data_IF_908424952450
#
_entry.id   IF_908424952450
#
_cell.length_a   1.000
_cell.length_b   1.000
_cell.length_c   1.000
_cell.angle_alpha   90.00
_cell.angle_beta   90.00
_cell.angle_gamma   90.00
#
_symmetry.space_group_name_H-M   'P 1'
#
loop_
_entity.id
_entity.type
_entity.pdbx_description
1 polymer ?
#
# COMPACT_ATOMS: atom_id res chain seq x y z
N UNK A 1 -3.57 -13.53 15.93
CA UNK A 1 -3.26 -12.99 17.42
C UNK A 1 -3.87 -11.43 16.58
N UNK A 2 -5.28 -10.78 17.16
CA UNK A 2 -5.70 -9.58 16.80
C UNK A 2 -4.95 -8.61 16.20
N UNK A 3 -4.89 -7.69 15.71
CA UNK A 3 -4.80 -6.27 15.44
C UNK A 3 -5.69 -5.28 16.09
N UNK A 4 -5.39 -4.43 16.99
CA UNK A 4 -6.19 -3.32 17.24
C UNK A 4 -5.47 -2.38 16.03
N UNK A 5 -6.61 -2.23 15.23
CA UNK A 5 -6.10 -1.05 14.05
C UNK A 5 -6.44 0.40 14.43
N UNK A 6 -7.41 0.41 15.49
CA UNK A 6 -6.85 2.19 16.55
C UNK A 6 -5.90 2.47 16.92
N UNK A 7 -4.82 1.89 16.98
CA UNK A 7 -3.50 1.93 17.11
C UNK A 7 -2.46 2.48 15.92
N UNK A 8 -3.41 2.01 14.55
CA UNK A 8 -2.61 2.99 13.88
C UNK A 8 -3.12 4.13 13.80
N UNK A 9 -2.07 5.21 13.57
CA UNK A 9 -2.02 6.61 13.90
C UNK A 9 -1.29 7.15 12.50
N UNK A 10 -0.57 6.25 11.68
CA UNK A 10 0.27 7.00 10.63
C UNK A 10 -0.24 6.11 9.68
N UNK A 11 0.08 6.57 7.97
CA UNK A 11 0.56 5.65 7.16
C UNK A 11 1.90 4.82 7.09
N UNK A 12 2.95 4.86 7.87
CA UNK A 12 4.10 4.63 8.21
C UNK A 12 4.02 2.93 9.29
N UNK A 13 2.88 3.50 10.16
CA UNK A 13 2.42 2.13 11.13
C UNK A 13 1.45 1.17 10.48
N UNK A 14 1.13 1.83 9.88
CA UNK A 14 0.12 0.52 9.06
C UNK A 14 1.02 -0.13 8.16
N UNK A 15 1.95 0.65 7.24
CA UNK A 15 2.83 -0.46 5.95
C UNK A 15 3.74 -1.32 7.33
N UNK A 16 4.45 -0.63 7.93
CA UNK A 16 4.95 -1.60 9.25
C UNK A 16 3.85 -2.98 9.74
N UNK A 17 2.93 -2.76 9.84
CA UNK A 17 1.80 -3.88 10.31
C UNK A 17 1.64 -4.34 9.09
N UNK A 18 1.30 -3.92 7.55
CA UNK A 18 0.99 -4.86 6.31
C UNK A 18 2.30 -5.95 6.33
N UNK A 19 3.79 -5.11 6.85
CA UNK A 19 5.05 -6.35 6.13
C UNK A 19 5.33 -7.25 7.51
N UNK A 20 4.44 -7.05 8.66
CA UNK A 20 4.49 -8.15 10.22
C UNK A 20 3.73 -9.33 9.39
N UNK A 21 2.20 -8.67 8.91
CA UNK A 21 1.23 -9.49 8.27
C UNK A 21 1.73 -10.73 7.13
N UNK A 22 2.77 -9.73 6.19
CA UNK A 22 3.65 -10.61 5.30
C UNK A 22 4.12 -11.76 5.69
N UNK A 23 4.98 -11.11 6.92
CA UNK A 23 6.05 -12.40 7.40
C UNK A 23 4.93 -13.44 7.36
N UNK A 24 4.07 -13.32 8.43
CA UNK A 24 3.34 -14.06 9.17
C UNK A 24 2.10 -15.30 7.93
N UNK A 25 2.10 -14.54 6.70
CA UNK A 25 1.03 -15.25 5.90
C UNK A 25 2.20 -16.63 5.30
N UNK A 26 3.81 -16.00 5.07
CA UNK A 26 4.92 -16.58 4.11
C UNK A 26 4.96 -17.81 5.36
N UNK A 27 4.70 -17.72 6.27
CA UNK A 27 5.12 -18.62 7.94
C UNK A 27 3.36 -19.74 8.02
N UNK A 28 2.56 -19.88 6.81
CA UNK A 28 1.46 -20.35 6.86
C UNK A 28 0.51 -19.47 7.68
N UNK A 29 0.73 -18.29 8.37
CA UNK A 29 -0.93 -18.38 9.20
C UNK A 29 -2.02 -17.39 8.61
N UNK A 30 -3.19 -17.70 8.53
CA UNK A 30 -4.24 -16.90 7.79
C UNK A 30 -4.32 -15.33 8.68
N UNK A 31 -3.85 -14.07 7.74
CA UNK A 31 -3.99 -13.10 7.90
C UNK A 31 -4.68 -12.14 7.24
N UNK A 32 -5.90 -12.51 6.18
CA UNK A 32 -6.43 -11.93 5.46
C UNK A 32 -7.12 -10.90 6.22
N UNK A 33 -8.15 -11.44 6.98
CA UNK A 33 -8.87 -10.27 7.86
C UNK A 33 -8.02 -9.06 8.11
N UNK A 34 -6.84 -9.55 9.12
CA UNK A 34 -6.15 -8.46 9.63
C UNK A 34 -5.43 -7.48 8.75
N UNK A 35 -4.98 -7.99 7.59
CA UNK A 35 -4.49 -7.13 6.89
C UNK A 35 -5.76 -6.11 5.65
N UNK A 36 -7.04 -6.54 5.82
CA UNK A 36 -7.63 -5.59 5.35
C UNK A 36 -8.51 -4.49 6.59
N UNK A 37 -8.39 -5.04 7.50
CA UNK A 37 -8.76 -3.81 8.56
C UNK A 37 -7.71 -3.25 8.92
N UNK A 38 -6.74 -3.18 8.65
CA UNK A 38 -5.08 -2.46 8.28
C UNK A 38 -5.36 -1.31 6.95
N UNK A 39 -5.64 -2.03 6.11
CA UNK A 39 -5.64 -1.07 4.76
C UNK A 39 -6.94 -0.48 4.78
N UNK A 40 -8.19 -0.96 5.42
CA UNK A 40 -9.14 0.02 5.29
C UNK A 40 -9.06 1.07 6.44
N UNK A 41 -8.09 0.96 7.52
CA UNK A 41 -7.75 1.91 8.49
C UNK A 41 -7.05 2.88 7.60
N UNK A 42 -5.72 2.17 6.83
CA UNK A 42 -4.75 3.19 5.99
C UNK A 42 -5.12 4.31 4.98
N UNK A 43 -6.47 3.61 4.63
CA UNK A 43 -7.17 4.96 3.73
C UNK A 43 -7.81 5.93 4.18
N UNK A 44 -8.32 5.80 5.43
CA UNK A 44 -9.04 6.98 6.28
C UNK A 44 -8.02 8.12 6.63
N UNK A 45 -6.54 7.28 7.10
CA UNK A 45 -5.22 7.85 7.28
C UNK A 45 -4.68 8.90 6.23
N UNK A 46 -4.37 10.41 6.31
CA UNK A 46 -4.12 11.53 5.55
C UNK A 46 -2.64 11.04 5.10
N UNK A 47 -2.26 11.71 3.81
CA UNK A 47 -0.80 11.55 3.25
C UNK A 47 -0.34 12.86 2.93
N UNK A 48 0.68 13.08 4.06
CA UNK A 48 1.19 14.23 4.54
C UNK A 48 2.68 14.44 3.52
N UNK A 49 3.56 13.55 4.02
CA UNK A 49 5.03 13.67 3.68
C UNK A 49 5.17 12.12 2.86
N UNK A 50 6.68 13.04 2.73
CA UNK A 50 7.27 11.88 1.22
C UNK A 50 7.17 10.47 2.15
N UNK A 51 7.64 10.33 3.26
CA UNK A 51 7.62 8.85 4.27
C UNK A 51 6.45 8.28 3.67
N UNK A 52 4.97 9.20 4.28
CA UNK A 52 3.76 8.28 4.19
C UNK A 52 3.57 7.92 2.20
N UNK A 53 4.06 9.06 1.73
CA UNK A 53 3.86 8.54 -0.08
C UNK A 53 4.80 7.24 -0.47
N UNK A 54 5.98 6.99 0.29
CA UNK A 54 7.21 5.63 0.21
C UNK A 54 6.14 4.52 0.74
N UNK A 55 5.70 4.13 1.97
CA UNK A 55 4.96 3.91 2.40
C UNK A 55 3.47 3.27 1.76
N UNK A 56 2.96 4.13 1.38
CA UNK A 56 1.71 3.94 0.18
C UNK A 56 2.16 2.92 -1.28
N UNK A 57 3.39 3.48 -1.40
CA UNK A 57 3.94 2.67 -2.76
C UNK A 57 4.50 1.35 -2.43
N UNK A 58 5.24 1.23 -1.14
CA UNK A 58 5.60 -0.12 -1.05
C UNK A 58 4.34 -0.79 -0.51
N UNK A 59 3.64 -0.59 -0.06
CA UNK A 59 1.96 -1.03 0.12
C UNK A 59 1.36 -1.89 -0.76
N UNK A 60 1.38 -0.89 -1.88
CA UNK A 60 0.72 -1.02 -3.58
C UNK A 60 1.58 -2.16 -3.88
N UNK A 61 2.41 -2.18 -3.93
CA UNK A 61 3.81 -2.83 -4.64
C UNK A 61 3.42 -4.52 -4.22
N UNK A 62 3.25 -4.79 -2.82
CA UNK A 62 2.55 -5.86 -2.01
C UNK A 62 1.20 -6.35 -2.41
N UNK A 63 0.70 -5.53 -2.41
CA UNK A 63 -0.78 -5.77 -3.30
C UNK A 63 -0.99 -6.50 -4.60
N UNK A 64 -0.03 -5.79 -5.41
CA UNK A 64 0.34 -6.18 -6.76
C UNK A 64 0.60 -7.53 -6.97
N UNK A 65 2.08 -7.93 -6.12
CA UNK A 65 2.44 -9.04 -6.00
C UNK A 65 1.56 -10.42 -5.91
N UNK A 66 0.75 -10.31 -4.54
CA UNK A 66 -0.01 -11.15 -4.34
C UNK A 66 -1.61 -11.36 -5.47
N UNK A 67 -2.01 -10.38 -5.74
CA UNK A 67 -2.67 -10.72 -6.97
C UNK A 67 -2.37 -11.33 -8.07
N UNK A 68 -0.73 -11.02 -8.25
CA UNK A 68 -0.53 -12.04 -9.32
C UNK A 68 -0.06 -13.46 -9.30
N UNK A 69 -0.17 -13.93 -7.85
CA UNK A 69 0.12 -15.04 -7.30
C UNK A 69 -0.96 -15.87 -7.53
N UNK A 70 -2.10 -15.25 -6.63
CA UNK A 70 -3.76 -15.90 -7.13
C UNK A 70 -4.33 -16.24 -8.36
N UNK A 71 -3.92 -15.32 -9.25
CA UNK A 71 -3.88 -15.11 -10.74
C UNK A 71 -3.06 -16.32 -11.65
N UNK A 72 -2.22 -16.92 -10.89
CA UNK A 72 -1.01 -18.23 -11.17
C UNK A 72 -1.75 -19.39 -10.82
N UNK A 73 -2.25 -19.71 -10.05
CA UNK A 73 -2.87 -20.35 -9.28
C UNK A 73 -4.49 -21.20 -10.17
N UNK A 74 -4.78 -21.93 -10.64
CA UNK A 74 -5.73 -22.50 -11.29
C UNK A 74 -7.27 -21.55 -11.15
N UNK A 75 -7.17 -21.20 -12.22
CA UNK A 75 -7.92 -20.25 -13.09
C UNK A 75 -9.23 -20.88 -13.24
N UNK A 76 -10.18 -21.19 -11.98
CA UNK A 76 -11.69 -22.09 -12.09
C UNK A 76 -12.15 -21.81 -11.30
N UNK A 77 -12.47 -20.83 -11.01
CA UNK A 77 -13.48 -19.86 -10.45
C UNK A 77 -14.18 -18.39 -10.61
N UNK A 78 -15.93 -18.32 -11.28
CA UNK A 78 -16.17 -17.15 -12.38
C UNK A 78 -16.48 -16.33 -11.46
N UNK A 79 -16.05 -15.98 -10.00
CA UNK A 79 -16.37 -15.17 -8.76
C UNK A 79 -14.92 -14.27 -8.88
N UNK A 80 -13.86 -14.11 -9.42
CA UNK A 80 -12.72 -13.58 -8.97
C UNK A 80 -12.80 -12.39 -9.77
N UNK A 81 -13.59 -11.67 -10.49
CA UNK A 81 -14.04 -10.15 -11.03
C UNK A 81 -13.91 -9.02 -9.27
N UNK A 82 -14.88 -9.58 -8.44
CA UNK A 82 -14.99 -8.28 -7.79
C UNK A 82 -13.88 -7.94 -6.59
N UNK A 83 -12.87 -9.15 -6.42
CA UNK A 83 -12.13 -9.20 -5.34
C UNK A 83 -10.82 -8.46 -6.32
N UNK A 84 -10.39 -8.56 -7.24
CA UNK A 84 -9.32 -8.00 -8.02
C UNK A 84 -10.11 -6.68 -8.43
N UNK A 85 -10.90 -6.53 -8.79
CA UNK A 85 -11.20 -4.83 -8.98
C UNK A 85 -11.00 -4.11 -7.70
N UNK A 86 -11.29 -4.51 -6.65
CA UNK A 86 -11.18 -3.76 -4.82
C UNK A 86 -10.00 -3.60 -5.26
N UNK A 87 -8.68 -4.75 -5.18
CA UNK A 87 -7.29 -4.81 -4.81
C UNK A 87 -6.99 -3.72 -5.85
N UNK A 88 -7.03 -3.72 -7.09
CA UNK A 88 -6.93 -2.59 -8.11
C UNK A 88 -6.96 -1.42 -7.57
N UNK A 89 -8.28 -1.09 -7.60
CA UNK A 89 -8.80 0.17 -7.08
C UNK A 89 -7.85 0.78 -5.51
N UNK A 90 -7.94 -0.54 -5.01
CA UNK A 90 -6.83 0.25 -3.58
C UNK A 90 -5.44 0.61 -4.25
N UNK A 91 -4.57 -0.26 -5.49
CA UNK A 91 -3.88 -0.15 -5.76
C UNK A 91 -3.14 1.03 -6.05
N UNK A 92 -4.50 1.41 -6.95
CA UNK A 92 -4.89 2.90 -7.62
C UNK A 92 -4.82 4.20 -6.82
N UNK A 93 -5.77 3.82 -5.87
CA UNK A 93 -5.61 5.17 -4.67
C UNK A 93 -4.19 5.71 -4.35
N UNK A 94 -3.73 4.52 -3.79
CA UNK A 94 -2.50 4.59 -2.53
C UNK A 94 -1.48 4.92 -3.77
N UNK A 95 -1.09 4.81 -4.87
CA UNK A 95 -0.13 5.58 -5.86
C UNK A 95 -0.80 6.92 -6.29
N UNK A 96 -2.17 7.01 -6.66
CA UNK A 96 -2.72 8.57 -7.01
C UNK A 96 -2.32 9.49 -5.43
N UNK A 97 -2.28 8.64 -4.37
CA UNK A 97 -2.45 10.03 -2.89
C UNK A 97 -0.48 10.09 -2.72
N UNK A 98 0.08 9.15 -3.15
CA UNK A 98 1.61 9.01 -2.80
C UNK A 98 2.27 10.35 -4.34
N UNK A 99 1.80 10.30 -5.57
CA UNK A 99 1.76 10.75 -6.40
C UNK A 99 1.89 12.19 -6.07
N UNK A 100 0.60 12.67 -5.48
CA UNK A 100 0.07 14.58 -5.62
C UNK A 100 1.13 14.60 -4.00
N UNK A 101 1.32 13.64 -3.06
CA UNK A 101 2.24 14.45 -2.10
C UNK A 101 4.00 14.71 -2.44
N UNK A 102 4.31 13.73 -3.47
CA UNK A 102 5.48 14.11 -3.55
C UNK A 102 5.45 14.83 -4.96
N UNK A 103 4.51 15.59 -5.66
CA UNK A 103 4.32 16.74 -6.50
C UNK A 103 4.49 17.81 -5.37
N UNK A 104 3.36 18.00 -4.50
CA UNK A 104 3.56 19.10 -3.60
C UNK A 104 4.97 19.17 -2.97
N UNK A 105 5.56 17.91 -2.53
CA UNK A 105 6.84 18.36 -1.51
C UNK A 105 8.19 19.10 -2.98
N UNK A 106 7.85 18.15 -4.39
CA UNK A 106 8.79 18.63 -5.59
C UNK A 106 8.34 20.16 -5.66
N UNK A 107 7.31 20.98 -5.78
CA UNK A 107 6.93 22.09 -5.79
C UNK A 107 7.62 22.87 -4.75
N UNK A 108 7.28 22.76 -3.47
CA UNK A 108 7.97 23.20 -2.50
C UNK A 108 9.68 23.24 -2.18
N UNK A 109 10.06 22.14 -2.62
CA UNK A 109 11.40 22.13 -2.95
C UNK A 109 12.46 21.96 -4.30
N UNK A 110 11.99 23.36 -5.65
CA UNK A 110 12.51 22.99 -6.74
C UNK A 110 13.55 22.15 -6.76
N UNK A 111 14.03 20.94 -7.46
CA UNK A 111 15.66 20.99 -7.55
C UNK A 111 16.30 22.18 -8.41
N UNK A 112 16.78 22.85 -8.45
CA UNK A 112 17.82 23.95 -9.09
C UNK A 112 18.40 22.85 -9.87
N UNK A 113 18.15 22.66 -11.56
CA UNK A 113 19.15 22.57 -12.36
C UNK A 113 19.81 23.53 -12.59
N UNK A 114 20.30 23.97 -11.71
CA UNK A 114 21.71 24.43 -12.53
C UNK A 114 22.42 23.72 -11.90
N UNK A 115 23.07 22.80 -12.67
CA UNK A 115 24.39 22.39 -12.93
C UNK A 115 25.32 22.79 -13.65
N UNK A 116 26.22 23.78 -13.00
CA UNK A 116 27.29 24.45 -14.03
C UNK A 116 27.65 23.46 -15.55
N UNK A 117 27.49 23.73 -16.23
CA UNK A 117 28.01 23.46 -17.64
C UNK A 117 29.93 23.06 -17.35
N UNK A 118 30.53 22.12 -16.55
CA UNK A 118 31.93 22.00 -16.45
C UNK A 118 32.13 21.30 -18.00
#
# INVERSE_FOLDING_TARGET
>A
MSIDVNQIQSISDAALFIQALRKQHAEGYDVIADADAVLARMNELPCQTVEDALALIDVAQYLAANAFIEAGGDIEEPHGGSAQTSELALIITNLGRAIETINTAMVAHPINADRPAN
#
